data_IF_968100380845
#
_entry.id   IF_968100380845
#
_cell.length_a   1.000
_cell.length_b   1.000
_cell.length_c   1.000
_cell.angle_alpha   90.00
_cell.angle_beta   90.00
_cell.angle_gamma   90.00
#
_symmetry.space_group_name_H-M   'P 1'
#
loop_
_entity.id
_entity.type
_entity.pdbx_description
1 polymer ?
#
# COMPACT_ATOMS: atom_id res chain seq x y z
N UNK A 1 -6.67 -3.72 7.08
CA UNK A 1 -5.47 -4.00 7.20
C UNK A 1 -4.50 -3.05 7.85
N UNK A 2 -3.64 -3.25 8.72
CA UNK A 2 -2.82 -2.55 8.95
C UNK A 2 -0.98 -3.27 9.53
N UNK A 3 -0.32 -2.13 9.50
CA UNK A 3 0.36 -2.89 10.07
C UNK A 3 1.56 -1.67 10.73
N UNK A 4 2.31 -1.17 11.36
CA UNK A 4 3.09 -0.22 12.15
C UNK A 4 4.17 0.19 11.19
N UNK A 5 5.27 -0.77 10.68
CA UNK A 5 6.00 -0.68 10.21
C UNK A 5 6.24 -1.06 8.12
N UNK A 6 4.40 -0.53 8.44
CA UNK A 6 4.54 -0.83 6.60
C UNK A 6 4.55 0.24 6.19
N UNK A 7 5.69 0.86 4.60
CA UNK A 7 5.78 1.09 3.69
C UNK A 7 5.30 0.95 2.42
N UNK A 8 5.43 1.90 1.41
CA UNK A 8 4.95 1.33 0.09
C UNK A 8 5.79 0.60 -0.49
N UNK A 9 7.01 0.61 -0.21
CA UNK A 9 8.03 0.19 -0.98
C UNK A 9 8.28 -1.10 0.63
N UNK A 10 8.72 -2.50 0.25
CA UNK A 10 8.78 -3.13 0.77
C UNK A 10 9.57 -3.75 1.67
N UNK A 11 10.70 -3.02 1.07
CA UNK A 11 11.72 -3.10 2.14
C UNK A 11 11.52 -2.47 3.26
N UNK A 12 11.11 -1.08 3.29
CA UNK A 12 10.71 -0.15 4.23
C UNK A 12 10.25 -0.90 5.94
N UNK A 13 10.57 -0.47 6.69
CA UNK A 13 10.52 -0.83 7.92
C UNK A 13 10.81 -2.24 8.62
N UNK A 14 11.51 -2.83 7.13
CA UNK A 14 12.36 -4.32 8.46
C UNK A 14 13.44 -4.06 9.00
N UNK A 15 13.67 -2.93 9.66
CA UNK A 15 14.59 -2.84 10.76
C UNK A 15 13.88 -3.00 12.23
N UNK A 16 12.64 -2.43 11.54
CA UNK A 16 11.19 -2.79 13.41
C UNK A 16 11.02 -4.16 13.23
N UNK A 17 11.48 -5.38 12.20
CA UNK A 17 10.66 -6.49 12.47
C UNK A 17 9.95 -7.18 11.25
N UNK A 18 9.30 -7.84 11.56
CA UNK A 18 8.08 -8.32 10.56
C UNK A 18 7.20 -7.66 10.43
N UNK A 19 6.66 -7.25 8.99
CA UNK A 19 5.71 -6.31 8.86
C UNK A 19 4.94 -6.64 7.81
N UNK A 20 4.41 -6.11 7.30
CA UNK A 20 2.85 -6.26 6.26
C UNK A 20 2.85 -4.98 5.77
N UNK A 21 3.81 -5.05 4.48
CA UNK A 21 3.45 -4.01 3.51
C UNK A 21 2.62 -3.50 2.53
N UNK A 22 2.42 -2.47 2.31
CA UNK A 22 1.61 -1.97 1.82
C UNK A 22 0.89 -2.93 0.46
N UNK A 23 1.81 -3.49 -0.58
CA UNK A 23 1.48 -4.25 -1.38
C UNK A 23 0.37 -5.55 -0.83
N UNK A 24 1.28 -6.00 0.43
CA UNK A 24 1.01 -7.25 0.88
C UNK A 24 -0.57 -7.07 1.46
N UNK A 25 -0.78 -5.86 1.60
CA UNK A 25 -2.31 -5.36 2.84
C UNK A 25 -3.19 -5.12 1.25
N UNK A 26 -3.32 -4.77 0.01
CA UNK A 26 -3.61 -4.60 -1.11
C UNK A 26 -4.31 -6.39 -0.90
N UNK A 27 -3.14 -7.44 -0.91
CA UNK A 27 -3.44 -8.52 -1.50
C UNK A 27 -4.14 -9.49 -0.42
N UNK A 28 -3.91 -8.91 1.03
CA UNK A 28 -5.11 -9.75 1.78
C UNK A 28 -6.73 -9.26 1.58
N UNK A 29 -6.59 -7.77 0.98
CA UNK A 29 -7.74 -6.94 0.71
C UNK A 29 -8.34 -7.87 -1.13
N UNK A 30 -7.30 -8.18 -1.69
CA UNK A 30 -8.12 -8.67 -2.59
C UNK A 30 -8.94 -10.31 -2.07
N UNK A 31 -7.90 -10.89 -1.46
CA UNK A 31 -8.57 -12.53 -0.92
C UNK A 31 -9.36 -12.50 -0.24
N UNK A 32 -10.04 -10.79 0.65
CA UNK A 32 -11.37 -11.14 0.91
C UNK A 32 -12.52 -10.90 0.01
N UNK A 33 -12.02 -9.64 -0.63
CA UNK A 33 -12.80 -9.29 -2.18
C UNK A 33 -13.36 -10.60 -2.70
N UNK A 34 -12.43 -11.62 -3.13
CA UNK A 34 -13.00 -12.87 -3.01
C UNK A 34 -13.98 -13.74 -2.63
N UNK A 35 -13.62 -13.97 -1.47
CA UNK A 35 -14.21 -14.56 -0.63
C UNK A 35 -15.32 -13.86 -0.50
N UNK A 36 -15.80 -12.28 -0.29
CA UNK A 36 -17.01 -11.89 -0.36
C UNK A 36 -17.76 -12.10 -1.67
N UNK A 37 -16.96 -12.51 -2.82
CA UNK A 37 -18.06 -12.70 -4.22
C UNK A 37 -18.32 -14.14 -3.93
N UNK A 38 -17.27 -15.05 -3.62
CA UNK A 38 -18.01 -16.56 -2.94
C UNK A 38 -19.31 -16.47 -1.91
N UNK A 39 -19.22 -15.53 -1.10
CA UNK A 39 -20.21 -15.41 0.25
C UNK A 39 -21.82 -14.45 -0.41
N UNK A 40 -21.70 -13.43 -0.77
CA UNK A 40 -22.93 -12.68 -1.54
C UNK A 40 -23.20 -12.51 -2.85
N UNK A 41 -22.22 -13.02 -4.23
CA UNK A 41 -22.11 -13.15 -5.42
C UNK A 41 -21.17 -11.60 -5.76
N UNK A 42 -21.55 -12.04 -7.05
CA UNK A 42 -20.13 -10.69 -7.80
C UNK A 42 -20.60 -9.27 -7.31
N UNK A 43 -22.33 -9.14 -8.26
CA UNK A 43 -22.52 -7.97 -8.31
C UNK A 43 -23.16 -7.42 -7.05
N UNK A 44 -23.41 -8.13 -5.92
CA UNK A 44 -23.28 -7.14 -4.88
C UNK A 44 -21.41 -7.09 -3.84
N UNK A 45 -20.54 -8.26 -4.06
CA UNK A 45 -19.67 -7.16 -3.61
C UNK A 45 -19.07 -6.35 -4.50
N UNK A 46 -19.33 -6.13 -5.78
CA UNK A 46 -18.81 -4.91 -6.76
C UNK A 46 -19.73 -3.52 -6.28
N UNK A 47 -20.80 -3.80 -5.89
CA UNK A 47 -21.94 -2.70 -5.69
C UNK A 47 -20.79 -2.25 -4.04
N UNK A 48 -20.96 -3.28 -2.85
CA UNK A 48 -20.52 -3.14 -1.99
C UNK A 48 -18.78 -2.36 -1.57
N UNK A 49 -18.16 -2.54 -2.40
CA UNK A 49 -17.04 -2.19 -2.83
C UNK A 49 -16.68 -1.05 -3.30
N UNK A 50 -17.22 -0.91 -4.49
CA UNK A 50 -17.52 0.87 -4.74
C UNK A 50 -18.27 2.13 -4.53
N UNK A 51 -18.93 1.48 -3.67
CA UNK A 51 -19.77 2.45 -2.41
C UNK A 51 -18.92 2.53 -1.73
N UNK A 52 -17.92 2.17 -0.96
CA UNK A 52 -17.54 2.06 0.06
C UNK A 52 -15.97 3.19 -0.03
N UNK A 53 -15.50 4.09 1.01
CA UNK A 53 -14.25 4.65 0.92
C UNK A 53 -13.16 3.97 1.61
N UNK A 54 -12.25 4.04 1.19
CA UNK A 54 -11.00 3.28 1.48
C UNK A 54 -9.83 4.52 1.91
N UNK A 55 -9.95 4.15 3.31
CA UNK A 55 -9.00 5.51 4.20
C UNK A 55 -7.18 4.46 3.92
N UNK A 56 -6.15 5.21 2.86
CA UNK A 56 -4.88 4.65 2.97
C UNK A 56 -4.00 5.85 3.45
N UNK A 57 -3.36 5.59 4.37
CA UNK A 57 -2.60 6.11 5.54
C UNK A 57 -1.02 5.62 5.32
N UNK A 58 0.05 5.69 4.29
CA UNK A 58 1.11 4.99 4.17
C UNK A 58 2.00 6.40 3.41
N UNK A 59 3.37 5.74 3.83
CA UNK A 59 4.66 6.60 3.13
C UNK A 59 5.78 6.88 4.55
N UNK A 60 5.19 7.42 5.65
CA UNK A 60 6.46 7.86 6.31
C UNK A 60 7.06 7.17 6.42
N UNK A 61 7.28 5.30 6.91
CA UNK A 61 7.89 4.62 6.73
C UNK A 61 9.33 4.25 5.58
N UNK A 62 8.65 4.67 4.45
CA UNK A 62 9.81 5.16 3.62
C UNK A 62 10.46 6.42 3.68
N UNK A 63 10.08 7.23 3.97
CA UNK A 63 10.90 8.40 4.10
C UNK A 63 11.67 8.17 5.35
N UNK A 64 11.39 7.37 6.71
CA UNK A 64 12.05 7.62 7.61
C UNK A 64 13.08 6.04 7.10
N UNK A 65 12.99 5.40 6.96
CA UNK A 65 14.02 4.51 6.83
C UNK A 65 14.80 4.87 5.17
N UNK A 66 14.44 5.92 4.07
CA UNK A 66 15.59 6.72 3.19
C UNK A 66 16.48 7.59 4.25
N UNK A 67 15.56 8.42 5.13
CA UNK A 67 16.44 9.29 6.09
C UNK A 67 17.70 8.90 7.02
N UNK A 68 17.51 7.94 7.44
CA UNK A 68 18.32 6.97 8.46
C UNK A 68 19.31 6.70 8.04
N UNK A 69 20.55 6.89 7.82
CA UNK A 69 21.81 6.82 7.26
C UNK A 69 22.49 5.50 8.04
N UNK A 70 22.29 5.29 9.13
CA UNK A 70 22.64 4.12 9.53
C UNK A 70 22.18 2.89 9.69
N UNK A 71 21.01 2.50 8.75
CA UNK A 71 19.79 1.64 8.93
C UNK A 71 19.41 1.14 7.68
N UNK A 72 19.94 2.04 6.47
CA UNK A 72 19.53 1.91 5.43
C UNK A 72 20.51 2.72 4.16
N UNK A 73 20.90 1.76 3.33
CA UNK A 73 21.63 2.00 2.31
C UNK A 73 21.14 2.95 1.13
N UNK A 74 19.86 3.19 0.96
CA UNK A 74 18.97 3.70 0.11
C UNK A 74 18.98 4.92 -0.20
N UNK A 75 19.71 6.19 0.42
CA UNK A 75 20.23 6.93 0.18
C UNK A 75 21.79 7.23 -0.71
N UNK A 76 22.19 6.09 -0.96
CA UNK A 76 23.38 5.99 -1.80
C UNK A 76 23.00 5.33 -2.99
N UNK A 77 21.70 4.77 -2.88
CA UNK A 77 21.02 4.32 -4.71
C UNK A 77 20.55 5.29 -5.37
N UNK A 78 19.35 6.39 -4.68
CA UNK A 78 18.31 7.48 -5.19
C UNK A 78 18.86 8.39 -4.65
N UNK A 79 18.81 9.84 -5.50
CA UNK A 79 19.10 10.77 -5.25
C UNK A 79 17.78 11.15 -4.37
N UNK A 80 17.29 12.13 -3.45
CA UNK A 80 15.73 12.15 -2.62
C UNK A 80 14.41 12.79 -4.13
N UNK A 81 14.92 13.15 -4.95
CA UNK A 81 14.08 13.37 -6.05
C UNK A 81 13.94 12.27 -7.00
N UNK A 82 14.77 11.12 -7.37
CA UNK A 82 14.46 10.23 -7.70
C UNK A 82 13.52 9.02 -6.98
N UNK A 83 13.76 8.92 -5.36
CA UNK A 83 13.42 8.25 -4.71
C UNK A 83 12.19 8.85 -4.73
N UNK A 84 11.50 10.28 -4.67
CA UNK A 84 10.06 10.23 -4.53
C UNK A 84 9.19 9.71 -5.73
N UNK A 85 10.22 10.16 -6.62
CA UNK A 85 9.46 9.50 -8.05
C UNK A 85 9.16 7.88 -7.92
N UNK A 86 10.19 7.09 -7.37
CA UNK A 86 9.90 5.63 -7.15
C UNK A 86 8.51 5.68 -6.39
N UNK A 87 8.68 5.97 -5.20
CA UNK A 87 7.53 6.27 -4.39
C UNK A 87 6.25 6.62 -5.25
N UNK A 88 6.26 7.49 -5.67
CA UNK A 88 5.30 8.20 -6.03
C UNK A 88 4.82 6.69 -7.74
N UNK A 89 5.29 6.01 -8.27
CA UNK A 89 4.75 5.15 -9.25
C UNK A 89 4.54 4.03 -8.73
N UNK A 90 5.19 3.63 -7.36
CA UNK A 90 5.09 2.46 -6.81
C UNK A 90 3.27 2.17 -6.39
N UNK A 91 3.11 3.60 -5.75
CA UNK A 91 1.67 4.05 -4.42
C UNK A 91 0.91 3.78 -6.08
N UNK A 92 1.31 4.89 -7.34
CA UNK A 92 0.42 4.78 -8.17
C UNK A 92 0.30 3.32 -8.34
N UNK A 93 0.64 2.49 -8.82
CA UNK A 93 0.80 0.97 -9.20
C UNK A 93 -0.27 0.16 -8.46
N UNK A 94 0.12 0.48 -6.74
CA UNK A 94 -0.64 -0.23 -5.64
C UNK A 94 -2.46 0.48 -6.10
N UNK A 95 -2.50 1.73 -5.96
CA UNK A 95 -3.63 2.18 -6.12
C UNK A 95 -4.42 1.60 -8.05
N UNK A 96 -4.00 1.74 -8.71
CA UNK A 96 -4.59 1.12 -9.79
C UNK A 96 -5.08 -0.57 -9.30
N UNK A 97 -4.27 -1.53 -8.50
CA UNK A 97 -4.68 -2.78 -8.05
C UNK A 97 -6.27 -2.45 -7.42
N UNK A 98 -5.85 -1.81 -6.45
CA UNK A 98 -7.48 -1.52 -5.50
C UNK A 98 -8.77 -1.47 -7.07
N UNK A 99 -8.10 -0.31 -7.32
CA UNK A 99 -8.95 0.45 -8.78
C UNK A 99 -9.78 -0.60 -9.68
N UNK A 100 -8.66 -1.89 -9.93
CA UNK A 100 -9.39 -3.57 -10.43
C UNK A 100 -10.05 -3.92 -9.80
N UNK A 101 -9.64 -4.23 -8.77
CA UNK A 101 -10.71 -4.94 -8.06
C UNK A 101 -12.22 -4.02 -7.14
N UNK A 102 -12.54 -3.17 -8.03
CA UNK A 102 -13.48 -2.44 -7.93
C UNK A 102 -13.84 -1.33 -6.71
N UNK A 103 -12.67 -0.92 -5.90
CA UNK A 103 -12.36 0.43 -5.01
C UNK A 103 -12.37 1.39 -6.07
N UNK A 104 -13.87 2.23 -5.50
CA UNK A 104 -13.62 3.72 -6.33
C UNK A 104 -13.60 5.34 -5.64
N UNK A 105 -13.76 4.93 -4.19
CA UNK A 105 -13.16 5.87 -3.60
C UNK A 105 -12.32 5.66 -2.80
N UNK A 106 -11.17 6.68 -2.49
CA UNK A 106 -10.15 6.32 -2.01
C UNK A 106 -9.34 7.97 -1.36
N UNK A 107 -9.15 8.15 -0.24
CA UNK A 107 -8.25 8.97 0.32
C UNK A 107 -7.24 8.29 1.04
N UNK A 108 -6.04 9.29 0.51
CA UNK A 108 -4.74 8.84 0.65
C UNK A 108 -4.15 9.93 1.35
N UNK A 109 -3.17 9.39 2.50
CA UNK A 109 -2.67 10.61 3.56
C UNK A 109 -1.26 10.05 3.45
N UNK A 110 -0.51 10.96 3.63
CA UNK A 110 1.26 10.58 3.95
C UNK A 110 1.74 11.52 4.84
#
# INVERSE_FOLDING_TARGET
>A
YASAGAGIILSSGSELGQRVSFAMQIEQFVDTFQQMILSIGEKASNRLVSNSVFYISIGVNDYIHFYIRNMSNVQNLYSPWLFNQFLASNMRQELKTLYNVKVRKMVVMG
#
